data_IF_567431464135
#
_entry.id   IF_567431464135
#
_cell.length_a   1.000
_cell.length_b   1.000
_cell.length_c   1.000
_cell.angle_alpha   90.00
_cell.angle_beta   90.00
_cell.angle_gamma   90.00
#
_symmetry.space_group_name_H-M   'P 1'
#
loop_
_entity.id
_entity.type
_entity.pdbx_description
1 polymer ?
#
# COMPACT_ATOMS: atom_id res chain seq x y z
N UNK A 1 56.40 10.61 -6.79
CA UNK A 1 55.38 11.27 -5.95
C UNK A 1 54.14 10.47 -6.41
N UNK A 2 53.71 8.98 -6.63
CA UNK A 2 51.90 8.79 -6.68
C UNK A 2 51.20 8.65 -6.04
N UNK A 3 50.11 9.54 -6.23
CA UNK A 3 49.33 10.01 -5.21
C UNK A 3 48.11 8.71 -5.41
N UNK A 4 47.95 7.93 -4.21
CA UNK A 4 46.71 6.90 -4.32
C UNK A 4 45.25 7.44 -4.41
N UNK A 5 44.72 7.16 -5.67
CA UNK A 5 43.28 7.59 -5.36
C UNK A 5 43.00 6.50 -4.67
N UNK A 6 42.38 6.27 -3.56
CA UNK A 6 41.34 6.01 -2.58
C UNK A 6 39.88 5.61 -2.94
N UNK A 7 40.03 4.94 -3.64
CA UNK A 7 38.59 4.19 -4.42
C UNK A 7 37.67 4.21 -2.94
N UNK A 8 36.99 5.15 -2.82
CA UNK A 8 35.98 4.40 -1.54
C UNK A 8 34.73 3.77 -2.31
N UNK A 9 34.55 2.45 -1.82
CA UNK A 9 34.16 1.52 -2.28
C UNK A 9 32.89 1.84 -1.30
N UNK A 10 31.72 2.61 -1.84
CA UNK A 10 30.24 2.87 -1.78
C UNK A 10 29.50 1.37 -1.39
N UNK A 11 29.53 1.01 -0.31
CA UNK A 11 28.87 -0.65 -0.11
C UNK A 11 27.64 0.14 -0.32
N UNK A 12 26.68 -0.44 -1.48
CA UNK A 12 25.51 -0.06 -1.78
C UNK A 12 24.59 -1.05 -0.70
N UNK A 13 23.79 -0.62 0.06
CA UNK A 13 23.33 -1.55 1.35
C UNK A 13 21.83 -1.76 0.44
N UNK A 14 22.22 -2.82 0.03
CA UNK A 14 20.82 -3.39 -0.88
C UNK A 14 19.36 -2.97 0.07
N UNK A 15 18.87 -2.40 0.08
CA UNK A 15 17.79 -2.59 0.72
C UNK A 15 16.53 -3.83 0.20
N UNK A 16 16.67 -4.68 1.14
CA UNK A 16 15.56 -5.67 1.23
C UNK A 16 14.75 -5.30 0.09
N UNK A 17 14.34 -6.30 -1.00
CA UNK A 17 13.86 -6.30 -1.82
C UNK A 17 11.95 -6.21 -1.83
N UNK A 18 11.57 -5.30 -1.99
CA UNK A 18 9.86 -4.68 -1.82
C UNK A 18 9.02 -6.56 -2.60
N UNK A 19 8.52 -6.82 -2.37
CA UNK A 19 8.09 -7.95 -2.49
C UNK A 19 5.87 -7.62 -2.06
N UNK A 20 5.42 -7.35 -3.15
CA UNK A 20 4.10 -7.22 -3.69
C UNK A 20 2.80 -8.33 -3.39
N UNK A 21 1.92 -8.55 -3.22
CA UNK A 21 0.99 -8.79 -3.31
C UNK A 21 0.52 -8.57 -4.90
N UNK A 22 0.58 -9.88 -5.59
CA UNK A 22 0.44 -9.33 -7.03
C UNK A 22 -1.31 -9.71 -7.01
N UNK A 23 -2.38 -8.95 -7.91
CA UNK A 23 -3.56 -8.88 -8.47
C UNK A 23 -4.31 -9.99 -7.98
N UNK A 24 -3.76 -11.33 -8.65
CA UNK A 24 -4.22 -12.94 -8.83
C UNK A 24 -4.50 -13.58 -7.27
N UNK A 25 -3.42 -13.22 -6.63
CA UNK A 25 -2.87 -14.21 -4.83
C UNK A 25 -3.41 -12.72 -4.49
N UNK A 26 -4.05 -11.57 -4.40
CA UNK A 26 -4.93 -10.76 -3.74
C UNK A 26 -6.51 -10.92 -3.90
N UNK A 27 -7.02 -11.21 -5.20
CA UNK A 27 -7.80 -11.67 -5.69
C UNK A 27 -8.57 -12.98 -4.68
N UNK A 28 -7.69 -13.97 -4.99
CA UNK A 28 -7.99 -15.33 -4.26
C UNK A 28 -8.29 -14.99 -2.69
N UNK A 29 -7.13 -14.41 -2.31
CA UNK A 29 -6.92 -14.29 -0.98
C UNK A 29 -8.14 -13.36 0.04
N UNK A 30 -8.97 -12.31 -0.75
CA UNK A 30 -10.44 -11.49 -0.71
C UNK A 30 -11.42 -12.85 -0.19
N UNK A 31 -11.03 -13.53 -1.66
CA UNK A 31 -12.61 -14.70 -1.80
C UNK A 31 -12.37 -15.55 -1.21
N UNK A 32 -11.30 -16.29 -0.61
CA UNK A 32 -10.82 -17.59 0.55
C UNK A 32 -11.55 -16.80 1.95
N UNK A 33 -10.96 -15.59 2.37
CA UNK A 33 -11.67 -14.73 3.47
C UNK A 33 -13.33 -14.93 3.27
N UNK A 34 -13.81 -14.66 2.39
CA UNK A 34 -15.30 -14.59 2.27
C UNK A 34 -15.56 -15.78 2.50
N UNK A 35 -15.27 -16.94 1.84
CA UNK A 35 -15.93 -17.93 2.20
C UNK A 35 -15.60 -19.01 2.69
N UNK A 36 -14.25 -18.74 3.82
CA UNK A 36 -14.21 -19.22 5.17
C UNK A 36 -15.04 -17.98 6.12
N UNK A 37 -16.02 -17.09 5.56
CA UNK A 37 -16.81 -16.39 6.55
C UNK A 37 -16.29 -15.75 7.24
N UNK A 38 -14.84 -15.17 6.86
CA UNK A 38 -13.95 -13.77 8.06
C UNK A 38 -14.19 -13.02 7.00
N UNK A 39 -15.34 -12.29 7.43
CA UNK A 39 -15.71 -10.83 6.63
C UNK A 39 -14.84 -9.56 7.41
N UNK A 40 -15.26 -9.67 8.81
CA UNK A 40 -13.86 -8.70 9.45
C UNK A 40 -12.48 -8.55 8.66
N UNK A 41 -11.95 -9.90 8.65
CA UNK A 41 -10.72 -9.76 8.09
C UNK A 41 -10.74 -8.94 6.51
N UNK A 42 -11.61 -9.93 6.01
CA UNK A 42 -11.85 -9.68 4.51
C UNK A 42 -11.94 -7.99 4.34
N UNK A 43 -12.90 -7.31 4.74
CA UNK A 43 -12.83 -5.64 5.45
C UNK A 43 -11.70 -4.97 5.46
N UNK A 44 -10.77 -5.53 6.33
CA UNK A 44 -9.63 -5.00 6.61
C UNK A 44 -8.43 -4.93 5.78
N UNK A 45 -8.24 -6.44 5.12
CA UNK A 45 -7.56 -7.08 4.20
C UNK A 45 -8.14 -5.81 2.90
N UNK A 46 -9.30 -6.04 2.41
CA UNK A 46 -9.77 -5.12 1.20
C UNK A 46 -9.14 -3.58 1.42
N UNK A 47 -9.52 -3.50 2.44
CA UNK A 47 -9.45 -1.19 2.57
C UNK A 47 -7.71 -1.23 2.50
N UNK A 48 -7.25 -2.26 3.26
CA UNK A 48 -5.35 -2.19 3.23
C UNK A 48 -4.94 -2.11 1.99
N UNK A 49 -5.38 -3.22 1.09
CA UNK A 49 -4.58 -3.74 -0.27
C UNK A 49 -5.19 -2.64 -1.50
N UNK A 50 -7.09 -2.31 -1.42
CA UNK A 50 -7.35 -1.75 -2.23
C UNK A 50 -6.82 -0.07 -2.37
N UNK A 51 -6.60 0.62 -1.21
CA UNK A 51 -6.15 1.52 -0.75
C UNK A 51 -4.74 2.19 -1.00
N UNK A 52 -4.41 0.96 -0.51
CA UNK A 52 -2.50 1.13 -0.31
C UNK A 52 -2.05 1.63 1.16
N UNK A 53 -3.21 1.43 2.14
CA UNK A 53 -2.79 1.49 3.77
C UNK A 53 -1.77 1.21 4.03
N UNK A 54 -1.12 1.50 4.99
CA UNK A 54 -0.50 0.94 5.73
C UNK A 54 -1.28 0.85 6.99
N UNK A 55 -1.34 -1.01 7.43
CA UNK A 55 -2.62 -1.68 8.42
C UNK A 55 -3.20 -0.45 9.70
N UNK A 56 -1.94 0.16 10.33
CA UNK A 56 -1.97 0.97 11.64
C UNK A 56 -2.81 2.50 11.13
N UNK A 57 -2.85 2.57 9.36
CA UNK A 57 -4.29 3.44 9.20
C UNK A 57 -5.58 3.11 9.26
N UNK A 58 -5.88 1.84 9.36
CA UNK A 58 -7.41 1.72 9.77
C UNK A 58 -7.80 2.38 10.89
N UNK A 59 -7.02 2.67 11.96
CA UNK A 59 -7.33 3.65 13.10
C UNK A 59 -8.01 4.83 12.69
N UNK A 60 -7.38 5.70 11.39
CA UNK A 60 -7.88 6.78 11.57
C UNK A 60 -8.50 7.37 10.22
N UNK A 61 -9.00 6.34 9.70
CA UNK A 61 -9.61 6.41 8.03
C UNK A 61 -10.76 6.92 8.39
N UNK A 62 -11.26 8.31 7.69
CA UNK A 62 -12.74 8.75 7.18
C UNK A 62 -12.96 9.01 6.01
N UNK A 63 -14.31 9.10 6.57
CA UNK A 63 -14.94 8.84 4.72
C UNK A 63 -16.23 9.84 4.89
N UNK A 64 -16.08 10.74 3.85
CA UNK A 64 -17.18 11.47 3.74
C UNK A 64 -18.26 11.33 2.80
N UNK A 65 -19.44 11.99 2.98
CA UNK A 65 -20.68 11.62 2.36
C UNK A 65 -20.23 11.59 0.54
N UNK A 66 -19.09 12.57 0.17
CA UNK A 66 -19.32 12.70 -1.22
C UNK A 66 -18.55 11.00 -1.77
N UNK A 67 -18.39 10.39 -0.70
CA UNK A 67 -17.65 9.08 -0.62
C UNK A 67 -16.09 8.98 -1.09
N UNK A 68 -15.07 10.27 -0.89
CA UNK A 68 -13.50 10.32 -0.89
C UNK A 68 -13.39 9.58 1.00
N UNK A 69 -12.49 8.68 0.70
CA UNK A 69 -11.58 8.64 1.87
C UNK A 69 -10.46 9.15 2.22
N UNK A 70 -10.40 9.82 3.33
CA UNK A 70 -8.95 10.11 4.15
C UNK A 70 -8.68 9.15 4.96
N UNK A 71 -7.42 9.59 5.35
CA UNK A 71 -6.31 8.79 6.20
C UNK A 71 -5.69 10.11 6.94
N UNK A 72 -5.85 10.77 8.40
CA UNK A 72 -5.12 10.96 9.11
C UNK A 72 -3.97 10.77 9.41
N UNK A 73 -2.80 11.95 8.91
CA UNK A 73 -1.80 12.22 9.19
C UNK A 73 -0.98 11.77 10.70
N UNK A 74 -1.47 11.43 11.44
CA UNK A 74 -0.76 10.69 13.04
C UNK A 74 0.02 9.45 13.01
N UNK A 75 -0.55 8.80 12.07
CA UNK A 75 0.29 7.38 12.04
C UNK A 75 1.61 7.15 11.81
N UNK A 76 2.20 8.17 11.31
CA UNK A 76 3.74 8.37 11.50
C UNK A 76 4.23 9.46 11.66
N UNK A 77 4.24 9.49 13.34
CA UNK A 77 4.79 11.21 13.85
C UNK A 77 6.46 10.85 13.88
N UNK A 78 7.06 11.27 13.55
CA UNK A 78 8.99 11.52 13.92
C UNK A 78 8.97 12.19 15.32
N UNK A 79 9.82 11.82 15.87
CA UNK A 79 9.95 12.70 17.48
C UNK A 79 10.14 14.30 17.13
N UNK A 80 10.66 14.74 16.06
CA UNK A 80 10.75 16.64 15.21
C UNK A 80 9.55 16.88 14.99
N UNK A 81 8.35 15.95 14.37
CA UNK A 81 7.05 16.68 14.23
C UNK A 81 6.45 16.40 15.77
N UNK A 82 6.42 15.58 17.00
CA UNK A 82 5.72 15.92 17.70
C UNK A 82 6.15 16.70 18.42
N UNK A 83 7.93 17.44 18.64
CA UNK A 83 8.43 18.67 19.67
C UNK A 83 7.90 19.71 18.79
N UNK A 84 7.57 19.73 17.33
CA UNK A 84 7.16 20.86 16.81
C UNK A 84 6.08 21.37 16.62
N UNK A 85 4.80 20.60 17.16
CA UNK A 85 3.49 20.39 17.32
C UNK A 85 3.40 20.25 15.39
N UNK A 86 3.94 20.19 14.59
CA UNK A 86 3.29 20.04 12.90
C UNK A 86 2.73 17.98 12.74
N UNK A 87 1.31 18.67 12.81
CA UNK A 87 0.81 17.05 12.33
C UNK A 87 1.21 16.97 11.24
N UNK A 88 1.19 16.13 10.21
CA UNK A 88 1.07 15.80 8.66
C UNK A 88 -0.48 15.84 8.76
N UNK A 89 -0.74 16.35 7.80
CA UNK A 89 -2.10 16.75 6.98
C UNK A 89 -2.76 15.06 6.55
N UNK A 90 -4.48 15.22 6.86
CA UNK A 90 -4.64 14.02 6.58
C UNK A 90 -4.50 14.19 4.85
N UNK A 91 -4.43 12.78 4.16
CA UNK A 91 -4.38 12.86 2.82
C UNK A 91 -5.61 12.23 2.59
N UNK A 92 -5.88 12.28 1.33
CA UNK A 92 -7.03 11.57 0.21
C UNK A 92 -6.43 10.39 -0.11
N UNK A 93 -7.06 9.26 -0.06
CA UNK A 93 -6.67 7.70 -0.28
C UNK A 93 -7.86 7.29 -1.66
N UNK A 94 -7.52 6.36 -2.82
CA UNK A 94 -7.93 6.35 -3.52
C UNK A 94 -7.77 4.67 -4.01
N UNK A 95 -8.87 3.87 -4.38
CA UNK A 95 -8.62 2.81 -4.72
C UNK A 95 -7.98 2.06 -5.96
N UNK A 96 -7.53 1.25 -5.80
CA UNK A 96 -7.46 0.64 -7.21
C UNK A 96 -7.50 -0.69 -7.46
N UNK A 97 -8.79 -0.75 -8.06
CA UNK A 97 -9.79 -1.75 -7.75
C UNK A 97 -8.51 -2.93 -8.72
N UNK A 98 -9.45 -4.25 -8.37
CA UNK A 98 -8.99 -5.91 -9.29
C UNK A 98 -9.58 -5.36 -10.74
N UNK A 99 -9.09 -6.59 -11.83
CA UNK A 99 -9.50 -6.25 -12.57
C UNK A 99 -10.71 -7.67 -13.15
N UNK A 100 -12.10 -6.65 -13.02
CA UNK A 100 -13.67 -7.73 -13.16
C UNK A 100 -13.71 -7.55 -11.62
N UNK A 101 -13.58 -6.51 -11.11
CA UNK A 101 -14.04 -6.09 -9.60
C UNK A 101 -14.04 -4.40 -9.69
N UNK A 102 -14.79 -3.60 -10.69
CA UNK A 102 -14.57 -2.32 -10.66
C UNK A 102 -15.63 -1.93 -9.81
N UNK A 103 -15.25 -1.04 -8.61
CA UNK A 103 -16.06 -0.27 -8.10
C UNK A 103 -15.73 -1.15 -6.18
N UNK A 104 -14.77 -2.57 -5.87
CA UNK A 104 -14.95 -2.81 -5.15
C UNK A 104 -14.14 -2.03 -3.85
N UNK A 105 -13.53 -1.39 -3.86
CA UNK A 105 -12.61 -0.66 -2.75
C UNK A 105 -13.93 0.52 -2.71
N UNK A 106 -14.94 1.20 -3.26
CA UNK A 106 -15.73 2.24 -2.72
C UNK A 106 -16.72 1.23 -1.88
N UNK A 107 -17.09 0.11 -2.69
CA UNK A 107 -18.01 -0.74 -1.90
C UNK A 107 -17.73 -1.30 -0.12
N UNK A 108 -16.64 -1.89 -0.22
CA UNK A 108 -15.45 -2.15 1.26
C UNK A 108 -15.82 -0.72 2.15
N UNK A 109 -15.56 0.49 1.23
CA UNK A 109 -15.20 1.72 1.98
C UNK A 109 -16.55 2.05 2.58
N UNK A 110 -17.57 2.04 1.89
CA UNK A 110 -19.05 1.93 2.09
C UNK A 110 -19.63 1.19 3.37
N UNK A 111 -18.96 -0.05 3.02
CA UNK A 111 -19.40 -1.23 3.72
C UNK A 111 -19.01 -0.92 5.39
N UNK A 112 -17.78 -0.40 5.67
CA UNK A 112 -17.05 0.23 6.69
C UNK A 112 -17.68 1.16 7.04
N UNK A 113 -17.63 2.11 6.66
CA UNK A 113 -18.70 3.37 7.56
C UNK A 113 -20.06 2.90 7.58
N UNK A 114 -20.96 2.62 7.26
CA UNK A 114 -22.61 1.88 7.23
C UNK A 114 -22.31 1.17 8.42
N UNK A 115 -21.36 0.25 8.48
CA UNK A 115 -21.03 -0.58 10.08
C UNK A 115 -20.64 0.18 11.29
N UNK A 116 -20.98 1.41 11.37
CA UNK A 116 -19.94 2.26 12.23
C UNK A 116 -18.67 2.29 12.26
N UNK A 117 -18.19 2.17 10.67
CA UNK A 117 -16.56 2.19 11.11
C UNK A 117 -15.67 0.97 11.88
N UNK A 118 -14.58 2.00 12.70
CA UNK A 118 -13.58 0.83 13.27
C UNK A 118 -14.66 -0.85 14.01
N UNK A 119 -16.34 -0.51 14.11
CA UNK A 119 -16.99 -1.78 14.70
C UNK A 119 -16.98 -3.04 13.46
N UNK A 120 -16.41 -2.60 12.69
CA UNK A 120 -16.59 -3.86 11.35
C UNK A 120 -15.13 -4.48 11.39
N UNK A 121 -14.17 -3.79 12.04
CA UNK A 121 -13.05 -4.35 11.89
C UNK A 121 -13.08 -5.62 12.85
N UNK A 122 -11.74 -6.32 12.69
CA UNK A 122 -11.78 -7.83 13.45
C UNK A 122 -11.14 -7.08 15.00
N UNK A 123 -12.14 -7.72 16.12
CA UNK A 123 -12.15 -7.88 17.48
C UNK A 123 -10.56 -7.07 18.03
N UNK A 124 -9.59 -8.02 17.74
CA UNK A 124 -8.14 -7.98 18.01
C UNK A 124 -7.40 -6.26 17.37
N UNK A 125 -7.76 -6.11 15.74
CA UNK A 125 -7.58 -4.62 15.52
C UNK A 125 -8.65 -3.49 16.54
N UNK A 126 -9.53 -3.24 16.66
CA UNK A 126 -10.85 -3.06 17.49
C UNK A 126 -10.03 -2.50 18.84
N UNK A 127 -9.95 -3.29 19.61
CA UNK A 127 -8.98 -3.16 20.88
C UNK A 127 -7.55 -2.23 21.25
N UNK A 128 -7.31 -2.78 19.85
CA UNK A 128 -5.41 -1.35 19.73
C UNK A 128 -5.83 -0.30 19.47
N UNK A 129 -6.99 -0.50 18.83
CA UNK A 129 -7.08 1.23 18.46
C UNK A 129 -7.92 1.62 19.24
N UNK A 130 -8.63 1.20 20.33
CA UNK A 130 -9.49 1.57 21.68
C UNK A 130 -8.27 2.06 22.69
N UNK A 131 -7.36 1.63 22.63
CA UNK A 131 -5.97 2.19 23.25
C UNK A 131 -4.84 3.48 22.52
N UNK A 132 -5.03 3.34 21.15
CA UNK A 132 -4.74 4.41 20.72
C UNK A 132 -4.33 5.59 21.47
N UNK A 133 -4.87 6.34 21.94
CA UNK A 133 -5.06 7.62 22.95
C UNK A 133 -3.94 7.52 23.86
N UNK A 134 -4.72 6.33 24.98
CA UNK A 134 -3.82 6.30 26.36
C UNK A 134 -2.03 5.40 26.11
N UNK A 135 -2.04 4.74 24.34
CA UNK A 135 -0.58 4.24 24.55
C UNK A 135 0.33 5.76 23.60
N UNK A 136 -0.23 6.62 22.52
CA UNK A 136 -0.11 7.26 22.38
C UNK A 136 0.87 6.97 21.21
N UNK A 137 0.46 5.52 20.35
CA UNK A 137 0.63 4.88 19.20
C UNK A 137 -0.06 4.34 18.52
N UNK A 138 0.54 4.17 17.05
CA UNK A 138 -0.86 3.45 16.19
C UNK A 138 0.10 1.67 15.63
N UNK A 139 0.89 1.62 16.37
CA UNK A 139 1.93 0.87 16.38
C UNK A 139 1.10 -0.98 16.26
N UNK A 140 0.60 -1.11 17.29
CA UNK A 140 0.05 -2.13 17.44
C UNK A 140 -1.40 -2.33 16.70
N UNK A 141 -2.08 -1.78 16.32
CA UNK A 141 -3.23 -1.87 15.22
C UNK A 141 -2.39 -2.32 14.62
N UNK A 142 -1.40 -2.04 13.62
CA UNK A 142 -0.83 -2.42 12.60
C UNK A 142 0.38 -4.11 12.90
N UNK A 143 0.18 -4.18 14.37
CA UNK A 143 0.72 -5.50 14.59
C UNK A 143 -0.80 -6.02 14.41
N UNK A 144 -1.47 -5.73 15.06
CA UNK A 144 -2.75 -6.71 15.62
C UNK A 144 -3.14 -7.14 13.82
N UNK A 145 -3.18 -6.47 13.15
CA UNK A 145 -3.41 -7.22 11.60
C UNK A 145 -2.51 -8.23 11.21
N UNK A 146 -1.67 -7.43 11.03
CA UNK A 146 -0.05 -8.63 10.51
C UNK A 146 -0.82 -10.05 10.94
N UNK A 147 -0.69 -10.14 12.64
CA UNK A 147 -0.99 -11.56 13.66
C UNK A 147 -2.14 -11.94 12.86
N UNK A 148 -3.21 -11.73 12.74
CA UNK A 148 -4.52 -12.26 12.20
C UNK A 148 -4.21 -12.63 11.02
N UNK A 149 -3.60 -11.84 10.10
CA UNK A 149 -3.27 -11.99 8.38
C UNK A 149 -2.19 -13.45 8.84
N UNK A 150 -1.13 -13.13 9.17
CA UNK A 150 -0.38 -14.44 9.07
C UNK A 150 -0.39 -15.32 9.89
N UNK A 151 -1.44 -15.67 10.47
CA UNK A 151 -2.17 -16.76 11.10
C UNK A 151 -3.52 -17.44 10.60
N UNK A 152 -3.68 -16.73 9.31
CA UNK A 152 -5.05 -17.00 8.10
C UNK A 152 -4.38 -18.09 7.69
N UNK A 153 -5.01 -19.39 7.58
CA UNK A 153 -4.49 -20.70 6.13
C UNK A 153 -4.19 -20.46 5.34
N UNK A 154 -4.84 -19.61 4.11
CA UNK A 154 -4.75 -18.78 3.14
C UNK A 154 -3.21 -18.20 2.42
N UNK A 155 -3.12 -17.20 3.60
CA UNK A 155 -1.89 -16.63 3.57
C UNK A 155 -0.35 -17.03 3.91
N UNK A 156 -1.00 -18.34 4.51
CA UNK A 156 0.61 -19.26 4.57
C UNK A 156 0.91 -20.07 3.33
N UNK A 157 -0.03 -20.39 2.47
CA UNK A 157 0.08 -20.15 0.66
C UNK A 157 0.78 -19.47 0.14
N UNK A 158 0.30 -18.38 0.32
CA UNK A 158 1.10 -17.23 -0.62
C UNK A 158 2.48 -16.93 -0.08
N UNK A 159 2.49 -16.72 1.24
CA UNK A 159 4.13 -17.00 1.76
C UNK A 159 4.81 -18.18 1.07
N UNK A 160 4.17 -19.83 0.93
CA UNK A 160 4.89 -20.68 0.94
C UNK A 160 5.07 -20.42 -0.84
N UNK A 161 4.23 -19.99 -1.59
CA UNK A 161 4.44 -19.38 -2.81
C UNK A 161 5.29 -18.60 -3.47
N UNK A 162 5.45 -17.57 -2.70
CA UNK A 162 6.07 -16.29 -2.68
C UNK A 162 7.12 -16.28 -1.26
N UNK A 163 8.06 -16.37 -1.36
CA UNK A 163 8.88 -16.68 0.15
C UNK A 163 9.36 -15.14 0.61
N UNK A 164 9.28 -14.43 1.59
CA UNK A 164 9.55 -13.35 2.20
C UNK A 164 8.26 -12.38 1.83
N UNK A 165 7.29 -12.97 1.50
CA UNK A 165 6.22 -11.84 1.52
C UNK A 165 5.64 -11.86 3.34
N UNK A 166 5.27 -10.29 3.47
CA UNK A 166 5.10 -10.14 4.35
C UNK A 166 3.33 -9.43 4.36
N UNK A 167 2.92 -8.83 5.08
CA UNK A 167 1.50 -8.31 5.42
C UNK A 167 1.27 -7.05 4.61
N UNK A 168 2.72 -6.16 5.25
CA UNK A 168 3.03 -5.03 4.33
C UNK A 168 2.82 -5.31 3.05
N UNK A 169 3.43 -6.29 2.18
CA UNK A 169 3.19 -6.57 0.34
C UNK A 169 1.67 -6.22 -0.07
N UNK A 170 0.49 -5.86 0.71
CA UNK A 170 -0.92 -5.32 0.29
C UNK A 170 -0.69 -4.45 -0.39
N UNK A 171 -0.03 -3.09 0.46
CA UNK A 171 0.15 -2.07 0.24
C UNK A 171 1.27 -1.86 -0.71
N UNK A 172 2.33 -2.87 -0.86
CA UNK A 172 2.92 -2.90 -2.18
C UNK A 172 2.28 -3.37 -3.83
N UNK A 173 1.34 -3.99 -3.40
CA UNK A 173 0.69 -4.65 -4.10
C UNK A 173 -0.37 -3.28 -4.95
N UNK A 174 -0.98 -2.31 -4.00
CA UNK A 174 -1.27 -0.88 -4.54
C UNK A 174 -0.44 -0.74 -5.71
N UNK A 175 0.83 -0.07 -5.46
CA UNK A 175 2.13 0.32 -5.90
C UNK A 175 2.24 -0.50 -7.29
N UNK A 176 2.26 -1.54 -6.84
CA UNK A 176 2.46 -2.28 -8.17
C UNK A 176 1.12 -2.44 -9.40
N UNK A 177 0.56 -2.09 -8.66
CA UNK A 177 -1.33 -2.11 -9.67
C UNK A 177 -1.14 -0.52 -10.49
N UNK A 178 -0.57 0.39 -9.76
CA UNK A 178 0.02 1.44 -10.03
C UNK A 178 0.59 1.77 -11.12
N UNK A 179 1.63 0.83 -11.30
CA UNK A 179 2.47 0.98 -12.41
C UNK A 179 2.64 -0.38 -13.10
N UNK A 180 2.53 -1.01 -13.36
CA UNK A 180 2.30 -2.47 -14.16
C UNK A 180 0.90 -3.24 -14.65
N UNK A 181 -0.09 -2.84 -13.71
CA UNK A 181 -1.57 -3.16 -14.18
C UNK A 181 -2.49 -2.94 -15.17
N UNK A 182 -2.02 -1.69 -15.47
CA UNK A 182 -3.15 -0.76 -16.62
C UNK A 182 -2.29 -0.05 -17.73
N UNK A 183 -2.82 -0.08 -18.85
CA UNK A 183 -2.17 0.36 -19.59
C UNK A 183 -1.99 2.14 -19.77
N UNK A 184 -2.82 2.75 -18.60
CA UNK A 184 -2.61 4.03 -17.99
C UNK A 184 -2.25 4.19 -16.28
N UNK A 185 -0.99 3.92 -16.20
CA UNK A 185 -0.17 4.31 -15.37
C UNK A 185 -0.48 5.53 -14.70
N UNK A 186 -0.30 5.50 -13.12
CA UNK A 186 -0.41 6.61 -12.27
C UNK A 186 1.31 7.06 -12.80
N UNK A 187 1.33 8.47 -12.32
CA UNK A 187 2.74 9.04 -12.39
C UNK A 187 3.29 9.08 -11.19
N UNK A 188 4.39 8.72 -10.83
CA UNK A 188 5.37 8.64 -9.46
C UNK A 188 4.78 9.68 -8.39
N UNK A 189 4.76 10.97 -9.02
CA UNK A 189 4.22 12.27 -7.43
C UNK A 189 2.46 11.81 -7.59
N UNK A 190 2.01 11.26 -8.63
CA UNK A 190 0.30 10.69 -8.08
C UNK A 190 0.21 9.56 -6.88
N UNK A 191 1.29 8.72 -7.13
CA UNK A 191 1.12 7.24 -6.53
C UNK A 191 1.74 7.57 -5.25
N UNK A 192 2.74 8.32 -5.39
CA UNK A 192 3.30 8.69 -4.10
C UNK A 192 2.74 9.45 -2.75
N UNK A 193 1.54 10.67 -3.64
CA UNK A 193 0.73 11.51 -3.05
C UNK A 193 -0.14 10.68 -2.08
N UNK A 194 -0.65 9.52 -2.91
CA UNK A 194 -2.02 8.22 -2.67
C UNK A 194 -1.07 7.42 -1.32
N UNK A 195 0.05 7.28 -1.44
CA UNK A 195 0.70 6.66 -0.82
C UNK A 195 0.89 7.28 0.57
N UNK A 196 1.09 8.62 0.65
CA UNK A 196 1.50 9.27 1.74
C UNK A 196 2.96 9.45 2.11
N UNK A 197 3.73 9.31 1.05
CA UNK A 197 5.86 9.62 0.90
C UNK A 197 6.05 10.56 -0.10
N UNK A 198 7.25 10.98 0.02
CA UNK A 198 7.58 11.39 -1.05
C UNK A 198 8.05 10.57 -2.63
N UNK A 199 8.01 11.23 -3.51
CA UNK A 199 8.60 10.95 -4.38
C UNK A 199 9.89 9.90 -5.03
N UNK A 200 11.00 10.47 -4.08
CA UNK A 200 11.80 10.13 -3.90
C UNK A 200 12.09 8.80 -2.92
N UNK A 201 11.13 8.95 -2.01
CA UNK A 201 11.25 7.22 -1.26
C UNK A 201 10.36 6.47 -1.83
N UNK A 202 9.03 7.09 -2.87
CA UNK A 202 8.74 5.89 -3.84
C UNK A 202 9.63 5.25 -4.77
N UNK A 203 10.42 6.46 -5.91
CA UNK A 203 11.10 5.28 -6.64
C UNK A 203 12.36 4.90 -5.93
N UNK A 204 12.62 5.20 -4.34
CA UNK A 204 13.41 3.72 -3.50
C UNK A 204 12.88 2.50 -3.56
N UNK A 205 11.63 2.53 -3.26
CA UNK A 205 11.46 1.19 -3.33
C UNK A 205 10.87 0.61 -4.16
N UNK A 206 10.39 1.03 -5.33
CA UNK A 206 9.43 0.64 -6.61
C UNK A 206 10.90 0.61 -7.85
N UNK A 207 11.64 1.55 -8.34
CA UNK A 207 12.20 1.45 -9.35
C UNK A 207 13.27 0.52 -9.80
N UNK A 208 13.44 -0.87 -9.22
CA UNK A 208 13.38 -1.81 -9.15
C UNK A 208 12.71 -3.11 -9.86
N UNK A 209 11.54 -2.43 -10.23
CA UNK A 209 10.85 -3.22 -10.62
C UNK A 209 10.26 -2.78 -12.42
N UNK A 210 11.13 -1.71 -12.82
CA UNK A 210 11.34 -1.22 -14.62
C UNK A 210 12.08 -2.55 -14.95
N UNK A 211 11.65 -3.13 -15.78
CA UNK A 211 12.89 -4.36 -16.71
C UNK A 211 13.41 -3.58 -18.01
N UNK A 212 14.03 -4.46 -18.36
CA UNK A 212 14.73 -3.70 -19.89
C UNK A 212 13.70 -3.89 -21.06
N UNK A 213 12.74 -4.77 -20.67
CA UNK A 213 11.65 -4.45 -22.28
C UNK A 213 10.78 -3.64 -22.06
N UNK A 214 10.50 -2.93 -20.34
CA UNK A 214 9.31 -1.92 -20.98
C UNK A 214 10.20 -0.61 -21.26
N UNK A 215 11.84 -0.50 -20.94
CA UNK A 215 12.46 0.39 -21.39
C UNK A 215 12.27 0.64 -22.98
N UNK A 216 12.77 0.04 -23.32
CA UNK A 216 12.81 -0.73 -24.59
C UNK A 216 11.57 -0.17 -25.32
N UNK A 217 10.04 -1.32 -24.85
CA UNK A 217 8.94 -0.65 -25.21
C UNK A 217 8.58 0.98 -25.60
N UNK A 218 8.79 1.53 -24.20
CA UNK A 218 8.68 2.74 -23.51
C UNK A 218 9.30 3.91 -25.21
N UNK A 219 10.86 3.30 -24.60
CA UNK A 219 11.36 4.18 -26.29
C UNK A 219 10.73 4.10 -27.39
N UNK A 220 10.67 3.21 -27.97
CA UNK A 220 9.63 2.47 -28.99
C UNK A 220 8.02 3.47 -29.29
N UNK A 221 7.72 3.53 -28.57
CA UNK A 221 6.23 3.62 -28.15
C UNK A 221 6.08 5.76 -28.59
N UNK A 222 7.59 6.53 -27.57
CA UNK A 222 8.19 7.38 -27.54
C UNK A 222 7.98 7.61 -29.09
N UNK A 223 9.30 7.12 -29.42
CA UNK A 223 9.27 7.42 -31.21
C UNK A 223 8.35 6.86 -32.41
N UNK A 224 7.54 6.30 -32.26
CA UNK A 224 6.32 6.13 -33.05
C UNK A 224 4.97 7.27 -32.60
N UNK A 225 5.11 8.36 -31.95
CA UNK A 225 4.67 8.97 -31.38
C UNK A 225 4.75 10.04 -31.98
N UNK A 226 6.03 10.28 -32.09
CA UNK A 226 6.74 11.45 -32.77
C UNK A 226 6.37 11.31 -34.36
N UNK A 227 6.28 10.38 -34.93
CA UNK A 227 5.61 10.39 -36.40
C UNK A 227 4.69 10.65 -36.56
N UNK A 228 3.49 10.42 -35.28
CA UNK A 228 2.10 10.52 -36.15
C UNK A 228 1.78 11.86 -35.92
N UNK A 229 2.96 13.09 -35.34
CA UNK A 229 2.64 14.22 -35.00
C UNK A 229 3.23 15.18 -36.00
N UNK A 230 4.03 14.45 -36.70
CA UNK A 230 4.47 15.23 -38.08
C UNK A 230 3.77 15.06 -39.59
N UNK A 231 2.35 14.83 -39.37
CA UNK A 231 1.44 14.78 -40.26
C UNK A 231 0.22 15.85 -40.04
#
# INVERSE_FOLDING_TARGET
MSGLIGSAVTETITKAKTIPVLPEDFEALLDNLEADGKLELRLAVGLVGLYGLRPSELAVMRLEDDGKLYVGGQVKRDAKAIEQGTEKPERLVKPLDLNGREGLGKELAMLWNNGRGVMKLPLAIRNEIAKVEEKNTFKEVGAAFSQLLTRYRYWKILVKKTPGLKPYGLRHGWAWRAHKNSEKQLHYSQASALLGHTTRVHLDYYSSWVSEDELEKAVEEYNQNLKSVAL
#
